data_IF_822485350122
#
_entry.id   IF_822485350122
#
_cell.length_a   1.000
_cell.length_b   1.000
_cell.length_c   1.000
_cell.angle_alpha   90.00
_cell.angle_beta   90.00
_cell.angle_gamma   90.00
#
_symmetry.space_group_name_H-M   'P 1'
#
loop_
_entity.id
_entity.type
_entity.pdbx_description
1 polymer ?
#
# COMPACT_ATOMS: atom_id res chain seq x y z
N UNK A 1 -53.56 -24.63 3.56
CA UNK A 1 -52.62 -24.40 4.46
C UNK A 1 -51.43 -25.25 4.18
N UNK A 2 -50.16 -24.78 3.51
CA UNK A 2 -49.11 -25.24 2.82
C UNK A 2 -47.93 -24.71 3.75
N UNK A 3 -47.77 -25.65 4.55
CA UNK A 3 -46.51 -25.53 5.14
C UNK A 3 -45.37 -25.42 4.56
N UNK A 4 -44.70 -24.25 4.58
CA UNK A 4 -42.82 -24.46 4.56
C UNK A 4 -42.02 -25.55 5.18
N UNK A 5 -41.50 -25.97 4.32
CA UNK A 5 -40.51 -27.32 5.09
C UNK A 5 -39.61 -26.15 5.68
N UNK A 6 -39.50 -26.98 7.17
CA UNK A 6 -38.64 -26.37 8.43
C UNK A 6 -37.19 -26.46 8.33
N UNK A 7 -36.41 -27.29 7.36
CA UNK A 7 -35.60 -26.77 6.76
C UNK A 7 -34.77 -25.48 6.13
N UNK A 8 -36.09 -24.88 5.70
CA UNK A 8 -35.49 -23.45 4.60
C UNK A 8 -35.28 -22.75 5.82
N UNK A 9 -35.89 -22.37 6.82
CA UNK A 9 -36.13 -21.90 8.21
C UNK A 9 -34.58 -21.86 9.09
N UNK A 10 -34.09 -22.97 9.13
CA UNK A 10 -33.25 -23.05 9.69
C UNK A 10 -31.86 -22.62 8.95
N UNK A 11 -32.02 -22.92 7.54
CA UNK A 11 -30.89 -22.21 6.46
C UNK A 11 -31.17 -20.59 6.97
N UNK A 12 -32.18 -20.34 6.50
CA UNK A 12 -32.56 -18.36 6.64
C UNK A 12 -31.92 -17.67 7.98
N UNK A 13 -31.86 -18.60 8.86
CA UNK A 13 -31.31 -18.66 10.21
C UNK A 13 -30.22 -18.27 10.58
N UNK A 14 -29.12 -19.42 10.07
CA UNK A 14 -27.93 -19.21 9.66
C UNK A 14 -27.08 -18.37 8.78
N UNK A 15 -27.44 -18.35 7.73
CA UNK A 15 -27.06 -17.28 6.53
C UNK A 15 -27.45 -15.76 7.55
N UNK A 16 -28.10 -15.88 8.19
CA UNK A 16 -28.80 -14.34 9.22
C UNK A 16 -27.51 -13.93 9.97
N UNK A 17 -27.32 -15.18 10.74
CA UNK A 17 -26.47 -14.99 11.93
C UNK A 17 -25.12 -14.84 11.30
N UNK A 18 -24.86 -15.50 10.47
CA UNK A 18 -23.56 -15.35 9.57
C UNK A 18 -23.05 -14.02 8.85
N UNK A 19 -24.28 -13.23 8.82
CA UNK A 19 -24.25 -12.39 7.90
C UNK A 19 -24.07 -11.51 8.86
N UNK A 20 -24.66 -11.28 10.69
CA UNK A 20 -24.64 -10.25 11.78
C UNK A 20 -23.13 -10.58 11.44
N UNK A 21 -22.61 -11.58 11.76
CA UNK A 21 -21.47 -11.68 12.11
C UNK A 21 -20.40 -11.22 11.21
N UNK A 22 -20.48 -11.25 9.97
CA UNK A 22 -19.79 -10.50 9.06
C UNK A 22 -19.66 -9.08 9.07
N UNK A 23 -20.61 -8.61 9.14
CA UNK A 23 -21.24 -7.21 9.02
C UNK A 23 -20.66 -6.67 10.52
N UNK A 24 -20.69 -7.44 11.67
CA UNK A 24 -19.77 -6.48 12.82
C UNK A 24 -18.15 -6.72 12.45
N UNK A 25 -17.45 -7.42 12.13
CA UNK A 25 -16.21 -8.07 11.16
C UNK A 25 -15.12 -7.10 10.51
N UNK A 26 -16.37 -6.93 9.64
CA UNK A 26 -16.29 -5.98 8.33
C UNK A 26 -15.86 -4.62 8.70
N UNK A 27 -17.00 -4.15 9.61
CA UNK A 27 -16.95 -2.68 9.82
C UNK A 27 -15.65 -2.31 10.56
N UNK A 28 -15.13 -3.26 11.57
CA UNK A 28 -14.19 -3.42 12.64
C UNK A 28 -12.65 -3.22 11.37
N UNK A 29 -13.06 -3.99 10.90
CA UNK A 29 -11.36 -4.32 9.16
C UNK A 29 -11.85 -2.54 8.83
N UNK A 30 -12.81 -2.56 8.03
CA UNK A 30 -13.06 -1.16 7.61
C UNK A 30 -12.19 -0.17 8.10
N UNK A 31 -12.33 -0.01 9.65
CA UNK A 31 -11.88 1.04 10.91
C UNK A 31 -10.12 0.14 10.80
N UNK A 32 -9.60 -0.52 10.85
CA UNK A 32 -8.59 -0.86 10.84
C UNK A 32 -7.41 -0.36 10.00
N UNK A 33 -8.31 -0.87 8.54
CA UNK A 33 -7.61 -0.38 7.12
C UNK A 33 -7.69 0.68 6.90
N UNK A 34 -8.83 1.89 7.00
CA UNK A 34 -8.14 3.21 7.41
C UNK A 34 -7.64 3.80 8.10
N UNK A 35 -7.23 3.17 9.43
CA UNK A 35 -5.96 3.74 10.48
C UNK A 35 -4.93 3.34 9.94
N UNK A 36 -4.69 1.99 8.69
CA UNK A 36 -3.52 1.26 8.21
C UNK A 36 -2.72 2.14 6.74
N UNK A 37 -4.09 2.57 5.60
CA UNK A 37 -3.74 3.45 5.09
C UNK A 37 -3.03 5.31 5.28
N UNK A 38 -3.97 5.52 6.61
CA UNK A 38 -3.77 6.73 6.69
C UNK A 38 -2.39 6.70 7.19
N UNK A 39 -2.01 5.76 8.29
CA UNK A 39 -0.13 5.61 8.80
C UNK A 39 0.61 5.79 7.75
N UNK A 40 0.10 4.67 6.48
CA UNK A 40 0.93 4.45 5.47
C UNK A 40 0.89 5.71 4.35
N UNK A 41 0.50 6.49 4.28
CA UNK A 41 -0.07 7.88 3.70
C UNK A 41 0.91 8.66 4.53
N UNK A 42 0.52 9.41 5.63
CA UNK A 42 1.42 9.89 6.14
C UNK A 42 2.99 9.90 6.74
N UNK A 43 3.39 8.18 6.85
CA UNK A 43 4.67 8.21 6.41
C UNK A 43 5.21 8.12 5.28
N UNK A 44 4.74 8.00 3.87
CA UNK A 44 5.14 8.31 2.77
C UNK A 44 5.35 9.29 2.46
N UNK A 45 4.39 10.30 3.00
CA UNK A 45 5.19 11.74 2.42
C UNK A 45 5.99 11.87 3.26
N UNK A 46 5.94 11.59 4.47
CA UNK A 46 6.98 12.46 5.21
C UNK A 46 8.40 11.89 4.80
N UNK A 47 8.50 10.68 4.23
CA UNK A 47 9.54 10.28 3.82
C UNK A 47 9.86 10.50 2.47
N UNK A 48 9.10 10.84 1.42
CA UNK A 48 8.90 11.61 0.53
C UNK A 48 9.76 13.36 0.59
N UNK A 49 9.21 13.79 1.63
CA UNK A 49 9.77 15.25 1.99
C UNK A 49 11.03 15.06 2.55
N UNK A 50 11.42 14.34 3.24
CA UNK A 50 12.79 13.41 3.88
C UNK A 50 13.36 13.44 2.92
N UNK A 51 13.31 12.31 1.52
CA UNK A 51 13.94 12.69 0.15
C UNK A 51 14.55 13.75 -0.41
N UNK A 52 13.66 14.35 -0.46
CA UNK A 52 13.45 15.92 -1.12
C UNK A 52 14.34 16.58 -0.36
N UNK A 53 14.23 16.96 0.54
CA UNK A 53 15.22 18.19 1.57
C UNK A 53 16.81 17.79 1.44
N UNK A 54 16.45 16.32 1.80
CA UNK A 54 18.08 15.33 1.78
C UNK A 54 18.98 15.63 0.65
N UNK A 55 18.21 15.08 -0.72
CA UNK A 55 18.63 15.54 -2.37
C UNK A 55 18.78 17.08 -2.17
N UNK A 56 17.81 17.63 -2.07
CA UNK A 56 18.13 19.37 -2.23
C UNK A 56 19.42 20.28 -1.53
N UNK A 57 19.64 19.19 -0.59
CA UNK A 57 20.58 19.68 0.11
C UNK A 57 22.05 19.24 0.27
N UNK A 58 21.94 17.80 -0.47
CA UNK A 58 23.36 17.51 -0.98
C UNK A 58 23.79 17.99 -2.55
N UNK A 59 23.00 18.31 -3.12
CA UNK A 59 22.91 19.43 -4.33
C UNK A 59 23.35 20.88 -3.84
N UNK A 60 23.14 20.99 -3.30
CA UNK A 60 23.72 22.73 -2.86
C UNK A 60 25.34 22.27 -2.00
N UNK A 61 25.44 21.51 -1.45
CA UNK A 61 26.73 20.67 -0.93
C UNK A 61 27.64 20.35 -1.99
N UNK A 62 27.25 19.70 -3.23
CA UNK A 62 27.57 19.13 -4.58
C UNK A 62 28.06 21.09 -5.07
N UNK A 63 27.20 22.20 -5.17
CA UNK A 63 27.53 23.51 -5.68
C UNK A 63 28.72 23.90 -5.14
N UNK A 64 28.34 23.83 -3.89
CA UNK A 64 29.64 24.22 -2.38
C UNK A 64 30.57 23.71 -2.75
N UNK A 65 31.05 22.17 -2.74
CA UNK A 65 32.31 21.95 -2.99
C UNK A 65 32.41 22.24 -4.62
N UNK A 66 31.85 21.87 -5.64
CA UNK A 66 32.37 22.30 -7.35
C UNK A 66 32.92 23.89 -7.09
N UNK A 67 32.14 25.59 -5.96
CA UNK A 67 32.61 26.28 -6.31
C UNK A 67 34.35 26.62 -5.24
N UNK A 68 34.35 25.73 -4.01
CA UNK A 68 35.77 25.75 -3.09
C UNK A 68 36.56 25.30 -3.75
N UNK A 69 36.39 23.99 -4.87
CA UNK A 69 37.73 23.20 -5.58
C UNK A 69 38.02 23.28 -6.42
N UNK A 70 36.93 24.39 -7.44
CA UNK A 70 37.22 24.95 -8.81
C UNK A 70 38.11 25.10 -9.45
N UNK A 71 39.53 25.79 -8.79
CA UNK A 71 40.59 25.95 -9.69
C UNK A 71 41.74 25.22 -9.70
N UNK A 72 41.76 23.93 -8.84
CA UNK A 72 42.78 22.96 -8.45
C UNK A 72 42.36 21.71 -8.71
N UNK A 73 41.52 21.21 -8.54
CA UNK A 73 40.70 19.58 -8.66
C UNK A 73 39.49 19.32 -8.94
N UNK A 74 38.67 20.13 -10.18
CA UNK A 74 37.17 20.06 -10.77
C UNK A 74 36.87 18.45 -10.75
N UNK A 75 37.96 17.94 -11.57
CA UNK A 75 37.80 16.25 -12.02
C UNK A 75 37.45 15.30 -10.67
N UNK A 76 38.48 15.45 -9.85
CA UNK A 76 38.42 14.98 -8.67
C UNK A 76 37.20 15.36 -7.53
N UNK A 77 36.79 16.18 -7.53
CA UNK A 77 35.24 16.49 -6.76
C UNK A 77 34.04 16.38 -7.76
N UNK A 78 33.85 15.95 -9.00
CA UNK A 78 33.14 15.84 -9.63
C UNK A 78 32.89 14.31 -10.00
N UNK A 79 34.52 13.77 -9.77
CA UNK A 79 34.47 12.22 -9.24
C UNK A 79 33.94 11.52 -8.24
N UNK A 80 33.88 12.35 -7.45
CA UNK A 80 33.88 11.71 -5.86
C UNK A 80 32.17 12.65 -5.82
N UNK A 81 31.56 13.36 -6.36
CA UNK A 81 29.85 13.50 -6.43
C UNK A 81 29.65 12.53 -7.28
N UNK A 82 30.12 12.23 -8.28
CA UNK A 82 29.94 10.52 -9.09
C UNK A 82 28.85 9.92 -8.21
N UNK A 83 30.28 9.41 -7.37
CA UNK A 83 30.24 8.28 -6.98
C UNK A 83 29.22 8.19 -5.40
N UNK A 84 29.46 9.58 -4.82
CA UNK A 84 28.04 9.52 -3.73
C UNK A 84 26.71 9.68 -4.10
N UNK A 85 26.29 10.56 -5.35
CA UNK A 85 25.54 10.29 -5.89
C UNK A 85 24.42 9.13 -6.46
N UNK A 86 25.73 8.46 -6.92
CA UNK A 86 25.61 7.81 -7.67
C UNK A 86 25.39 5.87 -7.05
N UNK A 87 26.16 6.55 -5.95
CA UNK A 87 26.17 5.26 -4.77
C UNK A 87 24.74 4.96 -4.47
N UNK A 88 24.30 6.30 -3.46
CA UNK A 88 23.46 6.75 -3.08
C UNK A 88 21.90 6.53 -3.98
N UNK A 89 22.08 6.71 -5.40
CA UNK A 89 20.88 5.97 -6.42
C UNK A 89 20.92 4.53 -6.20
N UNK A 90 21.78 3.71 -6.34
CA UNK A 90 21.84 2.33 -6.17
C UNK A 90 21.05 2.00 -4.88
N UNK A 91 21.82 2.48 -3.82
CA UNK A 91 21.84 2.04 -2.64
C UNK A 91 19.94 2.35 -2.32
N UNK A 92 19.38 3.47 -2.62
CA UNK A 92 18.24 3.96 -2.03
C UNK A 92 17.38 2.63 -3.36
N UNK A 93 17.96 2.46 -4.75
CA UNK A 93 16.63 2.12 -5.63
C UNK A 93 16.99 0.15 -5.09
N UNK A 94 18.01 -0.19 -4.39
CA UNK A 94 18.33 -1.79 -3.72
C UNK A 94 17.20 -1.58 -2.04
N UNK A 95 17.45 -0.67 -1.81
CA UNK A 95 16.66 -0.59 -0.45
C UNK A 95 15.09 0.03 -0.88
N UNK A 96 14.26 0.23 -1.60
CA UNK A 96 13.27 0.06 -2.40
C UNK A 96 12.63 -1.06 -3.00
N UNK A 97 13.45 -1.90 -3.95
CA UNK A 97 12.68 -2.50 -3.94
C UNK A 97 13.07 -4.55 -3.08
N UNK A 98 14.05 -3.80 -2.21
CA UNK A 98 14.07 -4.74 -0.94
C UNK A 98 12.56 -4.69 -0.35
N UNK A 99 11.75 -3.25 -0.16
CA UNK A 99 11.07 -2.82 0.56
C UNK A 99 9.68 -3.43 0.17
N UNK A 100 9.64 -3.44 -1.76
CA UNK A 100 8.37 -3.45 -2.22
C UNK A 100 8.33 -5.28 -2.30
N UNK A 101 9.77 -5.23 -2.10
CA UNK A 101 9.43 -7.43 -2.12
C UNK A 101 9.52 -8.06 -0.77
N UNK A 102 9.38 -7.50 -0.04
CA UNK A 102 8.76 -7.63 1.43
C UNK A 102 7.49 -6.77 2.06
N UNK A 103 7.12 -6.10 1.27
CA UNK A 103 6.03 -5.41 1.92
C UNK A 103 4.76 -6.28 2.23
N UNK A 104 4.18 -5.46 3.79
CA UNK A 104 3.29 -6.78 3.62
C UNK A 104 2.64 -7.05 3.14
N UNK A 105 1.30 -7.89 2.51
CA UNK A 105 0.18 -7.85 1.48
C UNK A 105 -0.76 -6.88 1.97
N UNK A 106 -0.56 -5.65 2.05
CA UNK A 106 -1.58 -4.19 2.26
C UNK A 106 -2.84 -4.80 1.51
N UNK A 107 -3.20 -5.75 0.66
CA UNK A 107 -4.64 -5.86 0.18
C UNK A 107 -5.34 -7.66 0.37
N UNK A 108 -4.76 -7.93 0.95
CA UNK A 108 -5.88 -9.71 1.28
C UNK A 108 -6.89 -9.52 1.57
N UNK A 109 -7.66 -8.05 2.46
CA UNK A 109 -8.46 -8.04 2.62
C UNK A 109 -9.74 -7.60 1.72
N UNK A 110 -8.73 -6.15 0.77
CA UNK A 110 -9.85 -5.53 -0.46
C UNK A 110 -9.70 -6.80 -1.60
N UNK A 111 -8.48 -7.95 -1.75
CA UNK A 111 -8.96 -8.41 -3.08
C UNK A 111 -10.33 -9.97 -2.15
N UNK A 112 -10.13 -10.09 -1.34
CA UNK A 112 -11.19 -10.78 -0.70
C UNK A 112 -12.96 -10.39 -0.58
N UNK A 113 -12.94 -9.19 -0.69
CA UNK A 113 -14.23 -8.08 -0.58
C UNK A 113 -14.60 -8.26 -2.04
N UNK A 114 -12.88 -8.25 -3.21
CA UNK A 114 -13.65 -8.00 -4.94
C UNK A 114 -14.55 -9.71 -5.14
N UNK A 115 -13.60 -10.32 -4.47
CA UNK A 115 -14.21 -11.37 -4.93
C UNK A 115 -15.38 -11.89 -4.20
N UNK A 116 -15.58 -11.50 -3.13
CA UNK A 116 -17.25 -11.53 -2.73
C UNK A 116 -18.06 -10.82 -3.41
N UNK A 117 -18.20 -9.95 -4.33
CA UNK A 117 -18.66 -8.67 -4.26
C UNK A 117 -19.32 -9.62 -5.59
N UNK A 118 -18.24 -9.95 -6.51
CA UNK A 118 -18.06 -10.82 -7.80
C UNK A 118 -18.81 -12.20 -7.28
N UNK A 119 -18.71 -12.69 -6.25
CA UNK A 119 -19.98 -13.75 -6.05
C UNK A 119 -21.32 -13.38 -6.21
N UNK A 120 -21.27 -12.09 -4.93
CA UNK A 120 -22.90 -12.09 -4.85
C UNK A 120 -23.49 -11.61 -6.54
N UNK A 121 -22.82 -10.80 -7.41
CA UNK A 121 -23.43 -10.40 -8.57
C UNK A 121 -23.53 -11.29 -9.55
N UNK A 122 -22.74 -12.41 -9.80
CA UNK A 122 -23.02 -14.07 -10.39
C UNK A 122 -24.24 -14.74 -9.59
N UNK A 123 -24.68 -14.65 -8.53
CA UNK A 123 -25.38 -15.12 -7.89
C UNK A 123 -27.00 -14.42 -8.12
N UNK A 124 -27.32 -13.41 -8.45
CA UNK A 124 -28.41 -12.64 -8.98
C UNK A 124 -28.13 -12.97 -10.27
N UNK A 125 -27.77 -12.75 -10.81
CA UNK A 125 -27.64 -12.81 -12.81
C UNK A 125 -28.15 -13.97 -12.74
N UNK A 126 -27.87 -15.17 -11.78
CA UNK A 126 -28.42 -16.67 -11.77
C UNK A 126 -29.89 -16.72 -11.65
N UNK A 127 -29.90 -16.15 -10.73
CA UNK A 127 -31.76 -15.80 -10.18
C UNK A 127 -32.64 -15.31 -11.47
N UNK A 128 -31.96 -14.44 -12.20
CA UNK A 128 -32.62 -13.53 -13.23
C UNK A 128 -32.97 -14.61 -13.97
N UNK A 129 -32.02 -15.51 -14.83
CA UNK A 129 -32.41 -16.14 -15.87
C UNK A 129 -32.63 -17.33 -15.27
N UNK A 130 -33.57 -18.03 -14.13
CA UNK A 130 -34.82 -19.01 -13.63
C UNK A 130 -35.75 -18.65 -13.62
#
# INVERSE_FOLDING_TARGET
>A
MKSSPPFLAGVRRILAQVAGLLGTHLELFGLELQDALQRLVFDFILGAVAVVLGGLCLALAAVLLLIIFWDSHRIAVALGLMLVYGGGAIAFACYLRHRLKHAPDLFPATCAELVRDRKALLHIAAEEDA
#
